data_IF_810756166067
#
_entry.id   IF_810756166067
#
_cell.length_a   1.000
_cell.length_b   1.000
_cell.length_c   1.000
_cell.angle_alpha   90.00
_cell.angle_beta   90.00
_cell.angle_gamma   90.00
#
_symmetry.space_group_name_H-M   'P 1'
#
loop_
_entity.id
_entity.type
_entity.pdbx_description
1 polymer ?
#
# COMPACT_ATOMS: atom_id res chain seq x y z
N UNK A 1 10.62 -24.50 -4.69
CA UNK A 1 12.44 -24.57 -4.59
C UNK A 1 12.71 -26.12 -4.63
N UNK A 2 11.77 -27.13 -4.60
CA UNK A 2 12.42 -28.76 -4.49
C UNK A 2 12.79 -28.66 -6.21
N UNK A 3 12.31 -28.22 -6.83
CA UNK A 3 12.50 -28.99 -8.76
C UNK A 3 13.67 -27.74 -8.72
N UNK A 4 13.88 -26.90 -8.64
CA UNK A 4 15.05 -25.89 -8.61
C UNK A 4 16.50 -26.37 -8.23
N UNK A 5 16.47 -27.20 -6.57
CA UNK A 5 17.36 -28.23 -6.37
C UNK A 5 18.14 -29.27 -7.25
N UNK A 6 17.07 -30.30 -7.53
CA UNK A 6 16.79 -31.49 -8.72
C UNK A 6 17.29 -31.09 -10.07
N UNK A 7 17.18 -29.90 -10.29
CA UNK A 7 17.53 -28.84 -12.03
C UNK A 7 18.88 -29.00 -11.69
N UNK A 8 19.23 -28.23 -10.62
CA UNK A 8 20.81 -28.22 -10.25
C UNK A 8 21.96 -29.31 -10.24
N UNK A 9 21.32 -30.26 -9.28
CA UNK A 9 22.08 -31.57 -9.84
C UNK A 9 21.98 -32.45 -10.71
N UNK A 10 21.00 -31.77 -11.84
CA UNK A 10 20.42 -32.71 -13.22
C UNK A 10 22.16 -31.87 -13.89
N UNK A 11 22.20 -30.80 -13.79
CA UNK A 11 23.12 -30.30 -14.74
C UNK A 11 24.92 -30.06 -13.81
N UNK A 12 25.18 -30.91 -13.59
CA UNK A 12 26.26 -31.29 -12.24
C UNK A 12 27.00 -30.20 -11.44
N UNK A 13 26.09 -29.40 -10.93
CA UNK A 13 26.35 -28.22 -10.18
C UNK A 13 27.01 -28.49 -8.92
N UNK A 14 28.23 -27.87 -8.80
CA UNK A 14 29.03 -28.26 -7.60
C UNK A 14 28.39 -28.50 -6.06
N UNK A 15 28.92 -29.61 -5.26
CA UNK A 15 28.58 -29.62 -4.11
C UNK A 15 28.53 -28.39 -2.84
N UNK A 16 29.68 -27.55 -3.19
CA UNK A 16 29.68 -26.50 -2.47
C UNK A 16 28.38 -25.23 -2.77
N UNK A 17 28.45 -25.36 -4.28
CA UNK A 17 26.86 -24.38 -4.91
C UNK A 17 25.29 -24.81 -3.99
N UNK A 18 25.64 -26.43 -4.78
CA UNK A 18 23.78 -26.73 -3.28
C UNK A 18 24.05 -26.54 -2.24
N UNK A 19 24.87 -26.68 -1.35
CA UNK A 19 24.71 -26.52 -0.04
C UNK A 19 25.03 -25.05 0.02
N UNK A 20 25.28 -24.06 -0.35
CA UNK A 20 24.73 -22.44 -0.72
C UNK A 20 23.26 -22.37 -1.05
N UNK A 21 22.77 -23.16 -1.55
CA UNK A 21 21.11 -23.17 -2.38
C UNK A 21 20.48 -23.72 -1.82
N UNK A 22 21.03 -24.50 -0.90
CA UNK A 22 20.11 -25.12 0.74
C UNK A 22 20.07 -24.22 1.63
N UNK A 23 20.81 -23.94 1.65
CA UNK A 23 21.44 -22.56 2.80
C UNK A 23 19.94 -21.15 2.86
N UNK A 24 20.47 -20.83 1.59
CA UNK A 24 19.25 -20.22 1.19
C UNK A 24 17.73 -20.57 1.20
N UNK A 25 17.51 -21.55 0.72
CA UNK A 25 16.21 -21.65 0.61
C UNK A 25 16.03 -22.13 2.33
N UNK A 26 16.74 -22.38 3.21
CA UNK A 26 16.21 -22.60 4.39
C UNK A 26 15.95 -21.09 5.69
N UNK A 27 16.95 -20.24 4.84
CA UNK A 27 16.69 -18.91 4.95
C UNK A 27 15.87 -18.03 4.60
N UNK A 28 15.48 -18.52 3.22
CA UNK A 28 13.90 -18.00 2.82
C UNK A 28 12.78 -18.36 3.71
N UNK A 29 13.12 -19.83 4.08
CA UNK A 29 12.10 -20.36 4.90
C UNK A 29 11.89 -19.85 6.61
N UNK A 30 12.73 -19.67 6.56
CA UNK A 30 12.96 -19.10 8.32
C UNK A 30 12.03 -17.59 8.13
N UNK A 31 12.28 -17.33 7.00
CA UNK A 31 11.96 -15.33 6.89
C UNK A 31 10.67 -15.99 6.82
N UNK A 32 9.70 -16.84 6.20
CA UNK A 32 8.19 -17.13 5.76
C UNK A 32 7.33 -16.54 6.90
N UNK A 33 6.71 -15.78 6.65
CA UNK A 33 5.73 -14.97 7.52
C UNK A 33 4.56 -16.22 7.72
N UNK A 34 4.59 -16.90 8.80
CA UNK A 34 3.52 -17.35 9.43
C UNK A 34 1.55 -17.09 9.43
N UNK A 35 1.15 -18.29 8.96
CA UNK A 35 -0.75 -17.94 9.28
C UNK A 35 -1.05 -17.57 10.49
N UNK A 36 -1.96 -16.57 10.90
CA UNK A 36 -2.54 -16.39 12.47
C UNK A 36 -3.19 -18.10 12.26
N UNK A 37 -3.21 -18.14 14.01
CA UNK A 37 -3.63 -19.08 14.21
C UNK A 37 -4.90 -19.52 15.22
N UNK A 38 -5.07 -17.74 15.32
CA UNK A 38 -6.53 -17.77 16.06
C UNK A 38 -7.70 -17.78 14.29
N UNK A 39 -8.97 -17.94 15.49
CA UNK A 39 -10.68 -17.97 14.34
C UNK A 39 -10.17 -16.85 13.57
N UNK A 40 -11.09 -16.70 12.41
CA UNK A 40 -10.99 -15.62 11.85
C UNK A 40 -12.01 -14.65 12.31
N UNK A 41 -11.76 -13.20 12.09
CA UNK A 41 -12.70 -12.26 12.21
C UNK A 41 -13.80 -12.45 11.40
N UNK A 42 -15.01 -12.86 11.84
CA UNK A 42 -16.44 -13.24 11.06
C UNK A 42 -16.83 -11.91 10.57
N UNK A 43 -16.50 -10.72 10.76
CA UNK A 43 -17.27 -9.34 9.96
C UNK A 43 -16.99 -9.31 9.22
N UNK A 44 -17.83 -8.83 8.19
CA UNK A 44 -18.09 -8.35 6.65
C UNK A 44 -17.50 -7.08 6.59
N UNK A 45 -16.88 -6.84 5.58
CA UNK A 45 -16.13 -5.61 5.07
C UNK A 45 -17.33 -4.14 5.21
N UNK A 46 -17.66 -3.58 5.71
CA UNK A 46 -17.97 -1.88 5.52
C UNK A 46 -17.32 -1.16 5.65
N UNK A 47 -17.43 0.04 5.76
CA UNK A 47 -16.71 1.42 5.55
C UNK A 47 -15.76 1.66 6.62
N UNK A 48 -16.69 1.54 8.05
CA UNK A 48 -15.91 1.31 9.03
C UNK A 48 -15.18 0.40 9.25
N UNK A 49 -15.41 -0.67 9.39
CA UNK A 49 -13.88 -1.57 9.50
C UNK A 49 -12.97 -1.53 8.43
N UNK A 50 -13.34 -0.95 6.97
CA UNK A 50 -12.21 -0.30 6.32
C UNK A 50 -10.65 0.48 6.71
N UNK A 51 -11.83 1.34 7.73
CA UNK A 51 -10.85 2.24 8.06
C UNK A 51 -10.13 1.67 9.51
N UNK A 52 -11.20 1.13 9.93
CA UNK A 52 -10.41 0.17 11.47
C UNK A 52 -9.22 -0.34 10.90
N UNK A 53 -9.39 -0.80 10.29
CA UNK A 53 -8.35 -1.77 9.45
C UNK A 53 -7.16 -1.11 9.17
N UNK A 54 -7.26 -0.12 8.32
CA UNK A 54 -6.55 0.68 7.53
C UNK A 54 -5.48 1.98 9.36
N UNK A 55 -6.76 2.13 10.13
CA UNK A 55 -6.08 2.96 11.42
C UNK A 55 -5.62 1.89 11.92
N UNK A 56 -5.45 0.80 12.16
CA UNK A 56 -4.68 -0.31 13.03
C UNK A 56 -2.96 0.23 13.14
N UNK A 57 -3.23 0.05 15.16
CA UNK A 57 -1.61 0.34 15.13
C UNK A 57 -1.04 1.58 15.10
N UNK A 58 -2.36 2.65 14.53
CA UNK A 58 -1.94 4.04 14.27
C UNK A 58 -0.76 4.95 15.15
N UNK A 59 -0.44 4.29 16.25
CA UNK A 59 0.85 5.04 17.39
C UNK A 59 1.92 4.61 16.52
N UNK A 60 2.34 3.27 15.96
CA UNK A 60 3.52 2.94 15.65
C UNK A 60 4.41 3.43 14.23
N UNK A 61 5.54 3.62 14.21
CA UNK A 61 5.90 3.99 12.67
C UNK A 61 5.40 3.28 11.71
N UNK A 62 5.04 4.28 10.42
CA UNK A 62 4.92 4.19 9.07
C UNK A 62 5.26 2.77 9.01
N UNK A 63 6.86 2.60 8.54
CA UNK A 63 7.28 1.62 8.35
C UNK A 63 7.11 0.23 9.13
N UNK A 64 6.71 0.07 9.88
CA UNK A 64 6.26 -0.97 10.81
C UNK A 64 4.83 -1.60 10.53
N UNK A 65 4.04 -0.08 10.75
CA UNK A 65 2.68 0.04 10.08
C UNK A 65 2.04 -1.46 8.86
N UNK A 66 3.38 -0.73 7.94
CA UNK A 66 3.06 -1.01 6.90
C UNK A 66 3.78 -2.73 6.61
N UNK A 67 5.02 -2.99 7.61
CA UNK A 67 5.65 -4.49 7.43
C UNK A 67 4.35 -5.31 8.33
N UNK A 68 3.83 -5.27 8.87
CA UNK A 68 2.52 -6.16 9.37
C UNK A 68 1.25 -6.22 9.26
N UNK A 69 0.87 -4.56 7.73
CA UNK A 69 -0.38 -5.05 7.48
C UNK A 69 -0.81 -6.28 6.54
N UNK A 70 -0.08 -7.19 6.44
CA UNK A 70 -0.64 -8.19 5.58
C UNK A 70 -1.34 -9.50 6.76
N UNK A 71 -0.60 -9.48 8.04
CA UNK A 71 0.03 -10.32 8.91
C UNK A 71 -1.39 -9.75 9.50
N UNK A 72 -1.98 -8.46 9.90
CA UNK A 72 -2.90 -7.49 10.85
C UNK A 72 -4.49 -8.44 9.78
N UNK A 73 -4.47 -7.88 8.49
CA UNK A 73 -5.41 -8.01 7.58
C UNK A 73 -5.41 -10.15 7.58
N UNK A 74 -4.65 -10.68 7.45
CA UNK A 74 -4.98 -11.99 7.39
C UNK A 74 -5.89 -12.50 9.03
N UNK A 75 -5.67 -12.03 9.70
CA UNK A 75 -6.73 -12.28 10.84
C UNK A 75 -8.32 -12.26 10.17
N UNK A 76 -8.65 -11.72 9.12
CA UNK A 76 -10.17 -12.01 8.43
C UNK A 76 -10.47 -12.79 8.01
N UNK A 77 -11.43 -13.16 7.51
CA UNK A 77 -12.03 -14.33 6.69
C UNK A 77 -11.04 -14.06 4.91
N UNK A 78 -11.06 -14.70 4.01
CA UNK A 78 -10.81 -14.77 2.95
C UNK A 78 -11.59 -13.51 2.13
N UNK A 79 -12.94 -14.00 2.51
CA UNK A 79 -13.85 -13.20 1.67
C UNK A 79 -13.56 -11.68 1.95
N UNK A 80 -13.63 -11.06 3.55
CA UNK A 80 -13.57 -9.75 4.24
C UNK A 80 -12.24 -9.47 3.22
N UNK A 81 -10.91 -10.10 2.87
CA UNK A 81 -9.30 -9.54 2.70
C UNK A 81 -9.78 -9.30 1.32
N UNK A 82 -10.44 -10.05 0.29
CA UNK A 82 -11.06 -9.62 -1.11
C UNK A 82 -11.54 -8.92 -1.19
N UNK A 83 -12.87 -8.48 -0.36
CA UNK A 83 -13.66 -6.94 -0.35
C UNK A 83 -12.63 -6.29 0.19
N UNK A 84 -11.56 -5.66 0.97
CA UNK A 84 -10.94 -4.89 1.41
C UNK A 84 -9.87 -4.58 0.13
N UNK A 85 -9.11 -5.26 -0.78
CA UNK A 85 -8.74 -4.96 -1.51
C UNK A 85 -9.59 -4.58 -2.95
N UNK A 86 -10.34 -4.77 -3.03
CA UNK A 86 -11.58 -4.16 -3.69
C UNK A 86 -12.00 -2.61 -3.36
N UNK A 87 -12.56 -2.16 -2.24
CA UNK A 87 -12.43 -1.13 -1.22
C UNK A 87 -11.47 -0.42 -1.56
N UNK A 88 -10.26 -1.23 -1.46
CA UNK A 88 -8.52 0.10 -1.21
C UNK A 88 -8.27 0.50 -2.78
N UNK A 89 -8.62 -0.15 -3.68
CA UNK A 89 -8.76 0.10 -4.98
C UNK A 89 -9.13 1.36 -5.50
N UNK A 90 -10.91 1.22 -4.82
CA UNK A 90 -11.54 2.27 -5.31
C UNK A 90 -11.18 3.16 -4.52
N UNK A 91 -10.92 3.56 -2.96
CA UNK A 91 -10.55 4.47 -2.11
C UNK A 91 -9.22 5.13 -3.17
N UNK A 92 -8.12 4.35 -3.13
CA UNK A 92 -6.78 4.68 -4.04
C UNK A 92 -7.50 5.37 -4.97
N UNK A 93 -8.37 5.16 -5.90
CA UNK A 93 -9.06 5.87 -7.16
C UNK A 93 -9.64 7.22 -6.60
N UNK A 94 -9.72 7.34 -5.65
CA UNK A 94 -10.31 8.57 -5.19
C UNK A 94 -9.45 9.92 -5.50
N UNK A 95 -8.74 9.33 -5.01
CA UNK A 95 -7.46 10.18 -5.06
C UNK A 95 -6.83 10.80 -6.40
N UNK A 96 -6.88 9.56 -7.52
CA UNK A 96 -6.65 9.94 -8.88
C UNK A 96 -7.01 11.36 -9.23
N UNK A 97 -6.63 12.72 -8.90
CA UNK A 97 -7.36 13.63 -9.02
C UNK A 97 -6.06 14.78 -9.49
N UNK A 98 -6.35 15.42 -10.42
CA UNK A 98 -5.38 16.60 -10.18
C UNK A 98 -4.81 17.66 -9.65
N UNK A 99 -6.02 17.70 -8.92
CA UNK A 99 -5.78 19.11 -7.57
C UNK A 99 -4.59 18.09 -6.43
N UNK A 100 -5.08 16.80 -5.98
CA UNK A 100 -4.38 16.04 -5.66
C UNK A 100 -3.43 15.79 -5.99
N UNK A 101 -3.20 15.51 -7.24
CA UNK A 101 -1.39 15.42 -8.19
C UNK A 101 -0.50 17.04 -7.48
N UNK A 102 -1.36 18.12 -8.15
CA UNK A 102 -0.35 19.18 -7.49
C UNK A 102 -0.43 19.57 -5.94
N UNK A 103 -0.91 19.33 -5.04
CA UNK A 103 -0.77 18.98 -3.68
C UNK A 103 0.37 17.86 -3.18
N UNK A 104 0.25 16.73 -4.08
CA UNK A 104 1.58 16.07 -3.90
C UNK A 104 2.89 16.76 -4.27
N UNK A 105 3.15 17.10 -5.75
CA UNK A 105 3.63 17.93 -6.54
C UNK A 105 4.31 19.11 -5.76
N UNK A 106 3.82 19.73 -5.11
CA UNK A 106 4.09 21.29 -4.33
C UNK A 106 4.96 20.88 -2.61
N UNK A 107 4.21 19.37 -1.98
CA UNK A 107 4.65 19.17 -1.01
C UNK A 107 6.32 18.10 -1.16
N UNK A 108 6.68 18.00 -2.73
CA UNK A 108 7.67 17.04 -2.47
C UNK A 108 8.92 17.64 -3.40
N UNK A 109 8.12 18.97 -3.74
CA UNK A 109 9.01 19.28 -4.77
C UNK A 109 9.26 19.14 -6.25
N UNK A 110 8.37 18.58 -6.77
CA UNK A 110 8.07 17.60 -7.90
C UNK A 110 7.32 16.28 -7.79
N UNK A 111 6.59 15.27 -8.76
CA UNK A 111 5.85 14.33 -8.82
C UNK A 111 5.66 13.94 -9.90
N UNK A 112 6.16 12.40 -10.14
CA UNK A 112 5.70 11.77 -11.12
C UNK A 112 4.80 10.84 -10.76
N UNK A 113 4.47 9.81 -11.86
CA UNK A 113 3.16 8.91 -12.31
C UNK A 113 3.83 8.28 -10.60
N UNK A 114 4.31 7.57 -10.45
CA UNK A 114 4.92 6.52 -9.64
C UNK A 114 4.93 7.55 -7.90
N UNK A 115 5.49 8.36 -7.84
CA UNK A 115 5.24 8.75 -7.05
C UNK A 115 4.37 9.52 -6.22
N UNK A 116 3.11 9.83 -7.38
CA UNK A 116 1.60 10.27 -7.12
C UNK A 116 0.71 8.81 -6.98
N UNK A 117 1.63 7.14 -7.27
CA UNK A 117 0.82 6.48 -6.11
C UNK A 117 1.42 5.97 -4.93
N UNK A 118 2.63 6.43 -4.89
CA UNK A 118 3.46 6.64 -3.01
C UNK A 118 2.22 7.09 -2.62
N UNK A 119 2.48 8.61 -2.72
CA UNK A 119 1.55 9.92 -2.08
C UNK A 119 0.04 9.26 -1.66
N UNK A 120 -0.83 8.43 -2.91
CA UNK A 120 -2.49 8.43 -2.62
C UNK A 120 -2.00 7.35 -2.12
N UNK A 121 -2.00 6.11 -1.71
CA UNK A 121 -1.06 5.17 -0.73
C UNK A 121 -1.01 5.43 0.86
N UNK A 122 0.09 6.74 0.73
CA UNK A 122 0.20 6.97 2.15
C UNK A 122 -0.69 8.08 2.78
N UNK A 123 -1.67 8.72 1.69
CA UNK A 123 -2.82 9.73 2.04
C UNK A 123 -3.66 8.72 2.74
N UNK A 124 -4.08 7.54 2.12
CA UNK A 124 -5.43 6.49 2.76
C UNK A 124 -4.47 6.09 4.12
N UNK A 125 -3.15 5.88 4.33
CA UNK A 125 -2.70 5.36 5.91
C UNK A 125 -2.28 6.42 7.02
N UNK A 126 -2.84 7.91 6.53
CA UNK A 126 -3.30 8.95 7.34
C UNK A 126 -4.83 8.47 7.98
N UNK A 127 -5.32 8.05 7.74
CA UNK A 127 -6.66 7.25 8.08
C UNK A 127 -7.97 8.35 7.24
N UNK A 128 -9.10 8.19 7.85
CA UNK A 128 -10.20 8.52 7.21
C UNK A 128 -10.67 9.89 7.45
N UNK A 129 -10.37 10.76 8.33
CA UNK A 129 -10.23 12.07 8.59
C UNK A 129 -9.53 12.86 7.71
N UNK A 130 -8.23 12.50 7.83
CA UNK A 130 -7.44 13.40 6.73
C UNK A 130 -7.18 13.14 5.32
N UNK A 131 -7.98 11.62 4.87
CA UNK A 131 -8.05 11.38 3.28
C UNK A 131 -9.26 12.43 2.92
N UNK A 132 -10.37 11.99 3.62
CA UNK A 132 -11.87 13.11 3.05
C UNK A 132 -11.52 14.27 3.31
N UNK A 133 -10.70 14.85 4.51
CA UNK A 133 -10.53 16.09 4.15
C UNK A 133 -10.23 16.63 3.10
N UNK A 134 -8.82 16.33 2.74
CA UNK A 134 -8.07 16.36 1.31
C UNK A 134 -8.28 16.37 0.65
N UNK A 135 -9.33 15.04 -0.06
CA UNK A 135 -10.15 15.21 -1.26
C UNK A 135 -11.55 15.84 -1.50
N UNK A 136 -11.71 16.78 -0.28
CA UNK A 136 -12.61 17.82 -0.20
C UNK A 136 -12.32 19.46 -0.60
N UNK A 137 -10.78 19.38 -0.11
CA UNK A 137 -10.22 20.80 -0.22
C UNK A 137 -8.32 20.57 0.15
N UNK A 138 -8.12 20.16 -1.51
CA UNK A 138 -6.41 20.00 -1.40
C UNK A 138 -5.70 20.79 -0.50
N UNK A 139 -5.69 22.49 -0.89
CA UNK A 139 -5.40 23.59 -0.73
C UNK A 139 -5.76 23.81 0.84
N UNK A 140 -6.58 23.04 1.61
CA UNK A 140 -6.39 22.78 3.02
C UNK A 140 -5.34 22.06 4.06
N UNK A 141 -4.90 21.36 3.65
CA UNK A 141 -3.83 20.25 3.56
C UNK A 141 -3.23 20.98 4.60
N UNK A 142 -3.06 20.03 5.82
CA UNK A 142 -2.01 20.87 6.83
C UNK A 142 -0.40 20.35 6.47
N UNK A 143 0.44 20.69 6.17
CA UNK A 143 1.34 20.44 5.72
C UNK A 143 2.59 19.94 6.78
N UNK A 144 2.03 19.94 8.01
CA UNK A 144 3.05 19.52 9.35
C UNK A 144 2.72 17.96 9.31
N UNK A 145 1.66 17.59 8.60
CA UNK A 145 1.35 16.52 8.43
C UNK A 145 2.14 15.26 7.78
N UNK A 146 2.52 16.22 6.34
CA UNK A 146 3.50 15.26 5.91
C UNK A 146 5.07 15.20 6.14
N UNK A 147 5.13 14.43 6.44
CA UNK A 147 6.48 13.62 6.87
C UNK A 147 6.97 12.69 5.45
N UNK A 148 8.22 13.26 5.08
CA UNK A 148 8.79 12.94 3.89
C UNK A 148 9.15 11.49 3.19
N UNK A 149 8.89 10.56 4.27
CA UNK A 149 9.08 9.67 3.96
C UNK A 149 7.54 8.49 3.65
N UNK A 150 6.97 8.74 2.74
CA UNK A 150 5.82 8.37 2.08
C UNK A 150 6.48 7.17 0.83
N UNK A 151 7.59 7.10 1.12
CA UNK A 151 8.05 6.36 0.11
C UNK A 151 8.08 4.43 0.43
N UNK A 152 7.59 3.68 -1.03
CA UNK A 152 7.23 2.21 -0.72
C UNK A 152 5.57 1.95 0.21
N UNK A 153 4.89 2.99 0.49
CA UNK A 153 3.34 2.98 0.82
C UNK A 153 2.76 2.29 -0.05
N UNK A 154 3.11 2.67 -1.53
CA UNK A 154 2.32 1.78 -2.03
C UNK A 154 2.08 0.10 -2.10
N UNK A 155 2.91 -0.47 -1.22
CA UNK A 155 3.10 -1.81 -0.91
C UNK A 155 1.99 -2.24 0.05
N UNK A 156 0.84 -1.28 0.31
CA UNK A 156 -0.53 -1.86 1.13
C UNK A 156 -1.26 -2.19 -0.27
N UNK A 157 -0.89 -1.60 -1.28
CA UNK A 157 -1.81 -2.70 -2.33
C UNK A 157 -1.51 -3.80 -2.99
N UNK A 158 -0.64 -3.98 -2.28
CA UNK A 158 -0.03 -5.87 -2.50
C UNK A 158 -0.73 -6.49 -0.88
N UNK A 159 -0.54 -5.79 -0.12
CA UNK A 159 -0.92 -6.62 1.22
C UNK A 159 -2.58 -7.85 1.29
N UNK A 160 -3.29 -7.30 0.65
CA UNK A 160 -4.63 -8.13 0.57
C UNK A 160 -3.92 -9.06 -0.13
N UNK A 161 -3.17 -9.08 -1.03
CA UNK A 161 -2.59 -10.50 -2.13
C UNK A 161 -2.09 -11.49 -1.07
N UNK A 162 -0.51 -10.76 -0.21
CA UNK A 162 0.16 -11.36 0.79
C UNK A 162 -1.16 -11.98 1.69
N UNK A 163 -2.10 -11.25 2.46
CA UNK A 163 -2.81 -11.28 3.85
C UNK A 163 -3.59 -12.90 3.23
N UNK A 164 -3.89 -12.79 1.65
CA UNK A 164 -5.34 -14.01 1.13
C UNK A 164 -4.34 -15.10 1.14
N UNK A 165 -3.18 -14.69 0.77
CA UNK A 165 -2.16 -16.08 0.58
C UNK A 165 -2.08 -17.09 2.03
N UNK A 166 -1.33 -16.35 2.89
CA UNK A 166 -1.50 -16.39 4.42
C UNK A 166 -2.35 -17.33 4.89
N UNK A 167 -3.63 -16.38 4.55
CA UNK A 167 -5.20 -17.03 5.37
C UNK A 167 -5.73 -17.92 4.83
N UNK A 168 -5.54 -18.54 3.01
CA UNK A 168 -6.67 -19.49 3.14
C UNK A 168 -5.48 -20.14 2.53
N UNK A 169 -4.02 -20.75 2.34
CA UNK A 169 -2.95 -21.30 1.98
C UNK A 169 -2.94 -21.34 0.13
N UNK A 170 -3.38 -20.33 -0.57
CA UNK A 170 -3.88 -20.40 -2.19
C UNK A 170 -3.56 -19.15 -2.56
N UNK A 171 -3.08 -19.13 -3.67
CA UNK A 171 -3.33 -17.68 -4.62
C UNK A 171 -3.88 -16.61 -4.34
N UNK A 172 -3.90 -15.60 -4.21
CA UNK A 172 -5.33 -14.60 -4.63
C UNK A 172 -5.60 -14.71 -5.85
N UNK A 173 -7.03 -15.12 -6.21
CA UNK A 173 -7.46 -14.88 -7.19
C UNK A 173 -7.47 -13.45 -8.14
N UNK A 174 -7.07 -13.87 -9.46
CA UNK A 174 -7.48 -12.19 -10.28
C UNK A 174 -8.35 -12.20 -10.54
N UNK A 175 -8.07 -10.88 -9.66
CA UNK A 175 -10.11 -9.34 -9.37
C UNK A 175 -9.32 -8.43 -10.60
N UNK A 176 -10.56 -8.27 -11.87
CA UNK A 176 -10.63 -7.16 -12.61
C UNK A 176 -10.85 -5.45 -12.17
N UNK A 177 -9.39 -5.31 -12.04
CA UNK A 177 -9.48 -3.59 -11.81
C UNK A 177 -9.58 -2.81 -12.99
N UNK A 178 -10.61 -2.03 -12.89
CA UNK A 178 -10.49 -0.83 -13.97
C UNK A 178 -9.58 0.01 -14.16
N UNK A 179 -9.09 0.23 -15.45
CA UNK A 179 -8.24 1.80 -15.68
C UNK A 179 -8.43 3.01 -15.09
N UNK A 180 -7.45 3.52 -14.03
CA UNK A 180 -7.98 4.42 -13.47
C UNK A 180 -7.97 5.92 -14.67
N UNK A 181 -8.52 6.88 -14.96
CA UNK A 181 -8.87 7.74 -15.44
C UNK A 181 -8.15 9.29 -14.64
N UNK A 182 -7.35 10.17 -14.75
CA UNK A 182 -7.27 11.25 -13.99
C UNK A 182 -8.31 11.83 -14.23
N UNK A 183 -9.09 12.66 -12.97
CA UNK A 183 -9.82 13.46 -13.17
C UNK A 183 -9.85 14.72 -12.24
N UNK A 184 -10.64 15.50 -11.87
CA UNK A 184 -10.71 17.32 -11.53
C UNK A 184 -10.35 17.93 -12.92
N UNK A 185 -9.77 19.36 -12.25
CA UNK A 185 -9.15 20.33 -13.38
C UNK A 185 -8.28 19.88 -14.09
N UNK A 186 -8.13 20.44 -15.11
CA UNK A 186 -7.06 20.23 -15.99
C UNK A 186 -6.29 21.83 -15.66
N UNK A 187 -5.33 21.43 -14.73
CA UNK A 187 -4.07 22.42 -14.77
C UNK A 187 -2.82 21.73 -15.18
N UNK A 188 -2.22 22.71 -15.30
CA UNK A 188 -0.61 22.78 -16.22
C UNK A 188 0.39 22.64 -14.64
N UNK A 189 1.52 22.04 -14.56
CA UNK A 189 2.19 21.80 -13.67
C UNK A 189 2.91 23.68 -13.24
N UNK A 190 2.61 24.42 -14.38
CA UNK A 190 3.05 25.56 -13.75
C UNK A 190 2.04 26.35 -12.95
N UNK A 191 0.94 25.81 -13.28
CA UNK A 191 -0.04 26.52 -12.33
C UNK A 191 -0.85 25.75 -10.89
N UNK A 192 0.14 24.78 -10.65
CA UNK A 192 0.06 24.22 -9.44
C UNK A 192 -0.10 24.96 -8.58
N UNK A 193 1.17 25.86 -8.39
CA UNK A 193 1.20 27.04 -7.14
C UNK A 193 -0.03 27.72 -7.11
N UNK A 194 -0.19 28.20 -8.40
CA UNK A 194 -1.72 29.38 -8.30
C UNK A 194 -2.85 28.25 -8.00
N UNK A 195 -3.09 27.27 -8.23
CA UNK A 195 -4.27 26.56 -8.24
C UNK A 195 -4.24 26.01 -6.27
N UNK A 196 -3.60 25.92 -5.49
CA UNK A 196 -3.43 25.72 -4.10
C UNK A 196 -2.84 26.56 -3.59
N UNK A 197 -3.07 28.35 -3.48
CA UNK A 197 -2.10 29.01 -2.84
C UNK A 197 -2.24 28.89 -1.44
N UNK A 198 -2.83 28.60 -0.77
CA UNK A 198 -2.66 28.13 0.94
C UNK A 198 -1.26 27.04 1.14
N UNK A 199 -1.49 26.75 0.38
CA UNK A 199 -0.40 25.58 0.66
C UNK A 199 0.91 26.27 0.06
N UNK A 200 0.86 26.79 -1.29
CA UNK A 200 2.30 27.36 -1.36
C UNK A 200 2.51 28.55 -0.16
N UNK A 201 1.78 29.16 0.21
CA UNK A 201 2.42 30.22 1.12
C UNK A 201 2.58 29.32 2.75
N UNK A 202 2.02 28.51 2.86
CA UNK A 202 2.66 27.41 3.91
C UNK A 202 4.12 26.67 3.77
N UNK A 203 4.37 26.78 2.18
CA UNK A 203 5.84 26.08 2.08
C UNK A 203 6.73 26.87 2.10
N UNK A 204 6.44 28.49 1.88
CA UNK A 204 7.17 29.67 1.58
C UNK A 204 7.56 30.05 3.03
N UNK A 205 6.78 29.20 3.90
CA UNK A 205 6.93 30.52 5.34
C UNK A 205 8.43 29.29 5.96
#
# INVERSE_FOLDING_TARGET
>A
MAGYREFLVRVDVSEGELARVDRDVADIAAERRTPPESKPDPRPLDDDLFWEIVEADGEQPLGERLEAFPDNLARFKPKTIRDFYRKLREVWGQAYRTDVWALAYLLRGGCSDDSFMGFRAWLILQGRAVFEATLKDPDAFNVELFQSDSDGCESILEAPAIAYELRAGKSFPPTKTPLLKLTGPEIDEEEFAASLPRISAALDA
#
